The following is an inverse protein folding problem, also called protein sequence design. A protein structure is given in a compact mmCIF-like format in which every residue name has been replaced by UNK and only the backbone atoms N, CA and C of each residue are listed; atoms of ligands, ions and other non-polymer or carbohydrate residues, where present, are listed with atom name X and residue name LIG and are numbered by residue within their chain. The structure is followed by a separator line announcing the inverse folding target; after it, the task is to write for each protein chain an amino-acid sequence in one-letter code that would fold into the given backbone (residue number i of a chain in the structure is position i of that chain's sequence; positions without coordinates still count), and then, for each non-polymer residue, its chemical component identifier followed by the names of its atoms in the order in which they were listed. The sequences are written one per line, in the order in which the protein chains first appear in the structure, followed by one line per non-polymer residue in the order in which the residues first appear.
data_IF_829474471436
#
_entry.id   IF_829474471436
#
_cell.length_a   1.000
_cell.length_b   1.000
_cell.length_c   1.000
_cell.angle_alpha   90.00
_cell.angle_beta   90.00
_cell.angle_gamma   90.00
#
_symmetry.space_group_name_H-M   'P 1'
#
loop_
_entity.id
_entity.type
_entity.pdbx_description
1 polymer ?
#
# COMPACT_ATOMS: atom_id res chain seq x y z
N UNK A 1 -10.90 -21.93 25.06
CA UNK A 1 -9.74 -21.27 25.13
C UNK A 1 -9.37 -20.50 26.51
N UNK A 2 -10.21 -19.57 27.04
CA UNK A 2 -10.06 -18.57 28.49
C UNK A 2 -9.49 -20.17 29.52
N UNK A 3 -9.75 -21.01 29.83
CA UNK A 3 -9.36 -22.17 31.00
C UNK A 3 -7.70 -22.08 30.61
N UNK A 4 -7.49 -21.82 29.37
CA UNK A 4 -5.52 -22.34 29.83
C UNK A 4 -4.63 -21.19 30.09
N UNK A 5 -5.29 -19.78 30.01
CA UNK A 5 -4.98 -18.42 30.44
C UNK A 5 -4.43 -18.54 32.20
N UNK A 6 -5.57 -19.37 33.08
CA UNK A 6 -5.61 -19.49 33.93
C UNK A 6 -4.78 -20.35 34.87
N UNK A 7 -3.76 -21.13 34.06
CA UNK A 7 -2.64 -22.08 34.47
C UNK A 7 -1.37 -21.48 34.31
N UNK A 8 -1.17 -20.66 33.63
CA UNK A 8 0.45 -20.07 32.94
C UNK A 8 0.76 -19.01 34.46
N UNK A 9 0.11 -18.73 35.76
CA UNK A 9 0.94 -18.15 36.54
C UNK A 9 1.70 -18.42 37.52
N UNK A 10 2.23 -19.73 37.66
CA UNK A 10 2.65 -20.46 38.63
C UNK A 10 4.57 -20.08 38.70
N UNK A 11 4.95 -20.02 37.39
CA UNK A 11 6.46 -19.91 37.00
C UNK A 11 7.00 -18.77 35.98
N UNK A 12 7.82 -18.31 35.76
CA UNK A 12 8.58 -17.00 35.35
C UNK A 12 8.89 -17.85 33.52
N UNK A 13 9.29 -18.68 33.65
CA UNK A 13 9.74 -19.13 32.17
C UNK A 13 8.11 -19.62 31.27
N UNK A 14 7.01 -20.15 32.69
CA UNK A 14 5.89 -20.51 31.92
C UNK A 14 4.85 -19.32 31.34
N UNK A 15 5.17 -18.53 31.93
CA UNK A 15 4.68 -16.94 31.61
C UNK A 15 5.03 -15.87 30.48
N UNK A 16 6.53 -16.18 30.30
CA UNK A 16 7.28 -16.06 29.28
C UNK A 16 6.82 -16.94 27.95
N UNK A 17 6.73 -18.46 27.75
CA UNK A 17 6.36 -18.66 26.68
C UNK A 17 4.81 -18.60 26.47
N UNK A 18 3.90 -18.40 27.68
CA UNK A 18 2.77 -17.99 26.55
C UNK A 18 2.33 -16.78 26.06
N UNK A 19 3.37 -15.99 26.73
CA UNK A 19 3.40 -14.34 26.27
C UNK A 19 3.86 -14.20 24.76
N UNK A 20 4.62 -15.33 24.57
CA UNK A 20 5.30 -15.70 22.97
C UNK A 20 4.60 -16.13 22.27
N UNK A 21 4.26 -17.59 22.79
CA UNK A 21 2.72 -18.11 22.07
C UNK A 21 1.19 -17.53 21.84
N UNK A 22 1.34 -16.31 22.28
CA UNK A 22 -0.06 -15.77 21.62
C UNK A 22 0.48 -14.43 21.31
N UNK A 23 1.65 -14.02 21.37
CA UNK A 23 2.21 -12.58 20.70
C UNK A 23 2.25 -13.42 19.00
N UNK A 24 2.44 -14.38 18.82
CA UNK A 24 3.20 -15.14 17.02
C UNK A 24 1.51 -15.63 16.85
N UNK A 25 0.88 -15.94 17.62
CA UNK A 25 -0.84 -16.65 17.32
C UNK A 25 -1.78 -15.56 16.44
N UNK A 26 -1.79 -14.15 17.46
CA UNK A 26 -1.92 -12.88 17.47
C UNK A 26 -1.73 -12.59 15.75
N UNK A 27 0.23 -12.56 15.40
CA UNK A 27 0.51 -12.36 14.42
C UNK A 27 -0.07 -13.36 13.30
N UNK A 28 0.04 -14.43 13.06
CA UNK A 28 -0.17 -15.58 12.61
C UNK A 28 -1.94 -14.96 12.02
N UNK A 29 -2.81 -15.28 13.19
CA UNK A 29 -4.27 -14.59 13.04
C UNK A 29 -4.37 -12.62 12.23
N UNK A 30 -3.71 -12.14 12.74
CA UNK A 30 -3.99 -10.87 11.57
C UNK A 30 -3.86 -11.00 10.22
N UNK A 31 -2.56 -12.11 9.90
CA UNK A 31 -2.56 -11.97 8.38
C UNK A 31 -4.09 -12.63 7.89
N UNK A 32 -3.98 -14.24 8.35
CA UNK A 32 -4.91 -14.74 7.76
C UNK A 32 -6.39 -14.56 7.97
N UNK A 33 -6.86 -13.58 8.80
CA UNK A 33 -8.44 -12.85 9.04
C UNK A 33 -8.67 -11.86 8.18
N UNK A 34 -7.11 -10.87 7.71
CA UNK A 34 -7.22 -10.03 6.74
C UNK A 34 -7.13 -10.82 5.27
N UNK A 35 -6.74 -12.08 5.15
CA UNK A 35 -6.63 -12.80 3.94
C UNK A 35 -7.98 -13.64 3.67
N UNK A 36 -8.83 -14.47 4.57
CA UNK A 36 -10.08 -14.76 4.36
C UNK A 36 -11.41 -13.15 4.43
N UNK A 37 -10.80 -12.14 4.95
CA UNK A 37 -12.20 -11.88 4.89
C UNK A 37 -11.89 -10.46 3.55
N UNK A 38 -10.77 -10.51 2.96
CA UNK A 38 -10.43 -9.94 1.52
C UNK A 38 -11.29 -11.03 0.56
N UNK A 39 -11.01 -12.59 0.68
CA UNK A 39 -11.68 -13.67 0.00
C UNK A 39 -13.34 -13.82 0.33
N UNK A 40 -13.47 -13.25 1.57
CA UNK A 40 -15.27 -13.18 0.91
C UNK A 40 -15.72 -12.11 1.16
N UNK A 41 -15.31 -10.55 1.14
CA UNK A 41 -15.49 -9.56 0.94
C UNK A 41 -15.52 -9.23 -1.05
N UNK A 42 -14.80 -8.95 -1.49
CA UNK A 42 -14.19 -9.10 -2.80
C UNK A 42 -15.60 -9.70 -3.79
N UNK A 43 -16.06 -11.01 -3.65
CA UNK A 43 -16.53 -11.62 -4.48
C UNK A 43 -18.10 -10.69 -4.05
N UNK A 44 -18.64 -10.51 -3.53
CA UNK A 44 -19.83 -9.99 -2.91
C UNK A 44 -19.49 -8.41 -3.84
N UNK A 45 -18.60 -7.88 -3.30
CA UNK A 45 -18.64 -6.45 -3.86
C UNK A 45 -18.37 -6.58 -5.32
N UNK A 46 -17.87 -7.30 -5.51
CA UNK A 46 -17.93 -7.55 -7.59
C UNK A 46 -19.32 -7.77 -7.69
N UNK A 47 -20.45 -8.44 -7.06
CA UNK A 47 -21.58 -8.38 -7.49
C UNK A 47 -22.13 -6.99 -7.36
N UNK A 48 -22.17 -6.13 -6.49
CA UNK A 48 -22.81 -5.38 -6.10
C UNK A 48 -22.22 -4.44 -7.21
N UNK A 49 -20.84 -4.23 -7.55
CA UNK A 49 -20.17 -3.89 -8.84
C UNK A 49 -20.67 -3.75 -10.17
N UNK A 50 -21.01 -5.24 -10.64
CA UNK A 50 -21.55 -5.21 -11.58
C UNK A 50 -23.17 -4.50 -11.80
N UNK A 51 -23.89 -4.69 -10.71
CA UNK A 51 -25.21 -3.82 -10.60
C UNK A 51 -25.06 -2.69 -10.48
N UNK A 52 -24.48 -1.65 -9.99
CA UNK A 52 -24.07 -0.70 -9.98
C UNK A 52 -23.17 -0.10 -11.32
N UNK A 53 -23.06 -0.81 -11.90
CA UNK A 53 -22.02 -0.48 -13.27
C UNK A 53 -20.12 -0.26 -12.76
N UNK A 54 -20.33 -0.36 -11.95
CA UNK A 54 -18.58 -0.15 -11.94
C UNK A 54 -18.60 -0.85 -12.38
N UNK A 55 -17.93 -1.23 -12.97
CA UNK A 55 -16.54 -2.06 -13.97
C UNK A 55 -15.99 -1.64 -15.26
N UNK A 56 -14.97 -2.01 -15.33
CA UNK A 56 -14.28 -1.44 -16.32
C UNK A 56 -14.71 -2.66 -18.02
N UNK A 57 -15.08 -1.69 -18.64
CA UNK A 57 -15.72 -2.51 -20.10
C UNK A 57 -14.57 -2.15 -20.74
N UNK A 58 -14.87 -3.57 -22.12
CA UNK A 58 -13.77 -3.40 -22.64
C UNK A 58 -13.99 -2.12 -24.15
N UNK A 59 -12.85 -2.29 -24.71
CA UNK A 59 -12.51 -1.07 -25.32
C UNK A 59 -11.73 -1.64 -27.05
N UNK A 60 -11.42 -1.22 -27.55
CA UNK A 60 -10.51 -1.17 -28.64
C UNK A 60 -9.32 -1.56 -28.22
N UNK A 61 -8.63 -0.88 -27.27
CA UNK A 61 -7.35 -0.43 -26.35
C UNK A 61 -7.17 -1.54 -25.22
N UNK A 62 -8.35 -2.09 -24.88
CA UNK A 62 -7.86 -3.10 -23.81
C UNK A 62 -8.11 -4.51 -23.97
N UNK A 63 -7.16 -5.38 -23.16
CA UNK A 63 -6.86 -6.70 -23.68
C UNK A 63 -8.39 -7.82 -23.25
N UNK A 64 -9.06 -7.07 -22.47
CA UNK A 64 -9.92 -8.09 -21.79
C UNK A 64 -11.42 -7.98 -22.74
N UNK A 65 -11.72 -9.13 -22.79
CA UNK A 65 -13.22 -9.34 -23.69
C UNK A 65 -14.60 -9.07 -22.70
N UNK A 66 -14.73 -9.29 -21.52
CA UNK A 66 -15.49 -9.22 -20.57
C UNK A 66 -15.47 -7.92 -19.48
N UNK A 67 -16.29 -7.08 -19.00
CA UNK A 67 -16.31 -6.19 -18.07
C UNK A 67 -16.04 -7.32 -16.92
N UNK A 68 -14.62 -6.24 -16.07
CA UNK A 68 -14.53 -6.57 -14.45
C UNK A 68 -15.00 -5.25 -13.57
N UNK A 69 -15.11 -5.64 -12.57
CA UNK A 69 -15.42 -5.17 -11.86
C UNK A 69 -14.35 -4.19 -10.86
N UNK A 70 -14.36 -2.99 -10.54
CA UNK A 70 -13.26 -1.98 -9.89
C UNK A 70 -13.42 -1.79 -8.68
N UNK A 71 -13.46 -3.24 -7.93
CA UNK A 71 -13.29 -3.50 -6.58
C UNK A 71 -12.62 -4.15 -5.73
N UNK A 72 -11.71 -4.75 -6.65
CA UNK A 72 -10.42 -4.80 -5.53
C UNK A 72 -10.04 -4.17 -4.56
N UNK A 73 -9.77 -3.15 -5.10
CA UNK A 73 -8.73 -2.20 -3.91
C UNK A 73 -9.54 -1.69 -2.57
N UNK A 74 -11.24 -1.63 -2.67
CA UNK A 74 -11.92 -1.39 -1.72
C UNK A 74 -12.10 -2.81 -1.01
N UNK A 75 -11.89 -3.45 -1.26
CA UNK A 75 -12.07 -4.86 -0.70
C UNK A 75 -10.36 -5.50 0.20
N UNK A 76 -9.69 -4.59 -0.49
CA UNK A 76 -8.25 -5.07 0.08
C UNK A 76 -8.29 -4.10 1.53
N UNK A 77 -8.95 -2.80 0.95
CA UNK A 77 -9.07 -2.13 2.47
C UNK A 77 -9.46 -1.83 3.43
N UNK A 78 -10.98 -2.47 3.20
CA UNK A 78 -11.61 -2.68 4.03
C UNK A 78 -11.33 -4.30 4.78
N UNK A 79 -10.49 -5.29 4.44
CA UNK A 79 -10.52 -6.71 4.83
C UNK A 79 -9.21 -5.90 5.92
N UNK A 80 -7.97 -4.95 5.29
CA UNK A 80 -7.34 -4.98 6.48
C UNK A 80 -6.99 -3.83 6.97
N UNK A 81 -7.96 -3.03 7.21
CA UNK A 81 -8.74 -2.32 8.39
C UNK A 81 -9.77 -3.01 9.48
N UNK A 82 -10.41 -3.94 8.54
CA UNK A 82 -11.04 -5.07 9.77
C UNK A 82 -10.09 -5.68 10.56
N UNK A 83 -9.20 -6.17 9.66
CA UNK A 83 -8.01 -7.34 10.73
C UNK A 83 -7.08 -6.19 11.23
N UNK A 84 -6.88 -5.44 11.04
CA UNK A 84 -6.20 -4.07 11.90
C UNK A 84 -6.88 -3.98 12.97
N UNK A 85 -8.35 -3.26 12.97
CA UNK A 85 -9.25 -3.42 14.02
C UNK A 85 -9.07 -4.11 15.20
N UNK A 86 -9.22 -5.68 15.08
CA UNK A 86 -9.10 -6.45 15.92
C UNK A 86 -7.82 -6.74 16.70
N UNK A 87 -6.23 -6.10 15.72
CA UNK A 87 -5.41 -7.00 16.22
C UNK A 87 -4.12 -5.56 16.59
N UNK A 88 -4.42 -4.29 15.91
CA UNK A 88 -3.65 -2.83 16.19
C UNK A 88 -4.04 -1.79 16.99
N UNK A 89 -3.50 -1.20 17.80
CA UNK A 89 -3.88 -0.08 18.41
C UNK A 89 -4.19 1.00 17.40
N UNK A 90 -4.81 1.59 17.35
CA UNK A 90 -4.93 2.60 16.61
C UNK A 90 -4.52 4.03 16.68
N UNK A 91 -4.33 4.44 18.05
CA UNK A 91 -3.86 5.71 18.48
C UNK A 91 -2.66 5.79 17.76
N UNK A 92 -1.33 5.48 17.36
CA UNK A 92 -0.49 5.67 16.49
C UNK A 92 -0.92 5.57 15.16
N UNK A 93 -1.55 5.41 14.84
CA UNK A 93 -1.92 5.04 12.97
C UNK A 93 -2.90 6.12 12.79
N UNK A 94 -3.73 6.83 13.02
CA UNK A 94 -4.88 7.67 12.67
C UNK A 94 -4.44 8.21 11.73
N UNK A 95 -3.44 8.68 11.43
CA UNK A 95 -3.30 9.34 9.99
C UNK A 95 -3.09 8.47 8.93
N UNK A 96 -2.62 7.19 8.84
CA UNK A 96 -2.68 6.21 7.96
C UNK A 96 -4.41 5.94 7.33
N UNK A 97 -4.92 5.74 8.61
CA UNK A 97 -6.63 5.14 8.26
C UNK A 97 -7.25 6.70 7.85
N UNK A 98 -6.72 7.91 8.14
CA UNK A 98 -7.64 9.32 7.90
C UNK A 98 -7.02 9.38 6.47
N UNK A 99 -5.69 8.99 5.88
CA UNK A 99 -5.11 9.02 4.49
C UNK A 99 -5.98 7.86 3.61
N UNK A 100 -6.03 6.93 4.04
CA UNK A 100 -6.53 5.67 3.05
C UNK A 100 -8.13 6.53 2.67
N UNK A 101 -9.40 6.44 4.40
CA UNK A 101 -10.40 7.19 4.03
C UNK A 101 -11.11 7.61 3.07
N UNK A 102 -9.74 9.06 2.36
CA UNK A 102 -9.85 10.31 2.01
C UNK A 102 -9.73 9.55 0.30
N UNK A 103 -8.27 8.58 0.51
CA UNK A 103 -8.08 8.15 -1.39
C UNK A 103 -8.80 7.04 -1.74
N UNK A 104 -9.29 6.23 -0.53
CA UNK A 104 -10.42 5.17 -1.05
C UNK A 104 -11.86 6.00 -1.12
N UNK A 105 -11.83 6.97 -1.22
CA UNK A 105 -13.00 7.56 -1.29
C UNK A 105 -12.90 8.48 -2.83
N UNK A 106 -11.83 8.96 -2.96
CA UNK A 106 -11.95 9.65 -4.35
C UNK A 106 -11.35 8.93 -5.30
N UNK A 107 -10.70 7.61 -4.98
CA UNK A 107 -10.59 6.59 -6.07
C UNK A 107 -11.59 5.66 -6.40
N UNK A 108 -12.93 5.93 -5.35
CA UNK A 108 -13.71 5.60 -5.83
C UNK A 108 -14.97 6.02 -6.92
N UNK A 109 -14.45 7.32 -6.55
CA UNK A 109 -15.28 8.58 -7.07
C UNK A 109 -14.65 8.48 -8.27
N UNK A 110 -13.28 8.32 -8.61
CA UNK A 110 -12.85 8.20 -9.52
C UNK A 110 -13.34 7.00 -10.71
N UNK A 111 -13.25 5.66 -10.41
CA UNK A 111 -13.20 4.71 -11.07
C UNK A 111 -14.95 4.63 -11.39
N UNK A 112 -15.93 5.17 -10.93
CA UNK A 112 -17.31 5.55 -10.99
C UNK A 112 -17.52 6.88 -12.17
N UNK A 113 -16.49 8.36 -11.99
CA UNK A 113 -16.92 9.10 -12.62
C UNK A 113 -15.85 9.64 -13.42
N UNK A 114 -14.86 8.68 -13.70
CA UNK A 114 -13.28 9.48 -14.36
C UNK A 114 -12.80 10.82 -14.05
N UNK A 115 -12.63 10.87 -12.76
CA UNK A 115 -11.88 12.21 -12.34
C UNK A 115 -10.74 12.43 -13.02
N UNK A 116 -10.66 14.35 -13.26
CA UNK A 116 -9.92 14.92 -14.07
C UNK A 116 -8.05 14.88 -13.40
N UNK A 117 -7.24 14.65 -13.73
CA UNK A 117 -5.84 14.35 -12.97
C UNK A 117 -5.36 15.31 -11.80
N UNK A 118 -5.92 16.78 -12.05
CA UNK A 118 -5.64 17.79 -10.67
C UNK A 118 -6.33 17.44 -9.70
N UNK A 119 -7.85 16.82 -9.53
CA UNK A 119 -8.30 16.30 -8.65
C UNK A 119 -7.72 15.38 -7.80
N UNK A 120 -7.47 14.32 -8.27
CA UNK A 120 -6.77 13.41 -7.59
C UNK A 120 -4.94 13.45 -7.13
N UNK A 121 -5.07 14.43 -7.79
CA UNK A 121 -3.30 15.12 -7.38
C UNK A 121 -4.08 15.85 -5.96
N UNK A 122 -4.52 16.60 -6.11
CA UNK A 122 -5.02 17.66 -4.70
C UNK A 122 -5.15 16.92 -3.30
N UNK A 123 -6.43 16.00 -4.22
CA UNK A 123 -6.55 14.54 -3.08
C UNK A 123 -5.50 13.87 -2.41
N UNK A 124 -4.27 13.46 -3.25
CA UNK A 124 -3.52 12.54 -2.89
C UNK A 124 -2.42 13.75 -1.80
N UNK A 125 -2.54 15.34 -2.42
CA UNK A 125 -1.87 15.73 -1.18
C UNK A 125 -2.42 16.20 -0.44
N UNK A 126 -3.55 16.43 0.02
CA UNK A 126 -4.68 16.77 0.96
C UNK A 126 -4.52 15.76 1.96
N UNK A 127 -4.62 13.70 1.86
CA UNK A 127 -4.39 12.85 2.22
C UNK A 127 -3.16 12.48 2.84
N UNK A 128 -2.10 13.27 2.20
CA UNK A 128 -0.73 13.11 2.81
C UNK A 128 -0.23 14.27 3.83
N UNK A 129 -0.85 15.66 3.75
CA UNK A 129 -1.20 16.78 4.58
C UNK A 129 -1.80 16.15 5.96
N UNK A 130 -2.95 15.56 5.57
CA UNK A 130 -3.89 14.96 6.82
C UNK A 130 -2.85 13.34 7.94
N UNK A 131 -2.32 12.87 6.99
CA UNK A 131 -1.57 11.86 7.39
C UNK A 131 -0.23 12.44 8.04
N UNK A 132 0.17 13.03 7.63
CA UNK A 132 1.63 14.11 8.20
C UNK A 132 0.98 14.40 10.43
N UNK A 133 -0.14 15.30 9.69
CA UNK A 133 -0.48 16.11 10.53
C UNK A 133 -1.54 14.99 12.24
N UNK A 134 -1.53 13.84 11.98
CA UNK A 134 -2.33 12.83 12.91
C UNK A 134 -1.27 12.07 13.23
N UNK A 135 -0.37 11.65 12.36
CA UNK A 135 0.93 10.49 12.46
C UNK A 135 2.07 11.40 13.40
N UNK A 136 2.09 12.65 13.20
CA UNK A 136 3.33 13.68 13.31
C UNK A 136 4.87 13.01 13.17
N UNK A 137 4.52 11.50 11.52
CA UNK A 137 5.93 11.51 11.17
C UNK A 137 6.20 11.84 9.62
N UNK A 138 6.90 12.27 9.51
CA UNK A 138 7.31 13.20 8.02
C UNK A 138 8.92 12.85 7.57
N UNK A 139 9.28 13.17 6.79
CA UNK A 139 10.68 12.70 6.26
C UNK A 139 12.02 13.86 6.53
N UNK A 140 12.47 13.82 7.46
CA UNK A 140 13.66 14.60 8.11
C UNK A 140 15.20 14.30 7.55
N UNK A 141 15.18 13.05 7.32
CA UNK A 141 16.59 12.40 6.78
C UNK A 141 16.30 11.38 5.62
N UNK A 142 17.22 11.81 4.95
CA UNK A 142 17.52 10.92 3.63
C UNK A 142 18.18 9.74 3.81
N UNK A 143 19.40 9.76 5.27
CA UNK A 143 20.25 8.90 5.69
C UNK A 143 21.53 9.53 4.88
N UNK A 144 22.57 8.20 4.84
CA UNK A 144 23.52 8.45 4.28
C UNK A 144 23.24 7.20 2.95
N UNK A 145 23.05 8.10 1.83
CA UNK A 145 23.10 7.70 0.65
C UNK A 145 24.07 7.13 0.04
N UNK A 146 24.79 7.91 0.27
CA UNK A 146 26.00 7.83 -0.63
C UNK A 146 27.07 7.62 0.07
N UNK A 147 27.18 7.22 1.33
CA UNK A 147 28.78 7.12 2.12
C UNK A 147 29.06 8.50 2.42
N UNK A 148 28.71 9.63 2.43
CA UNK A 148 29.47 10.99 2.83
C UNK A 148 28.74 11.47 3.35
N UNK A 149 27.57 10.90 4.67
CA UNK A 149 27.30 11.38 5.36
C UNK A 149 25.87 11.71 5.39
N UNK A 150 25.14 12.11 6.53
CA UNK A 150 23.55 11.70 6.63
C UNK A 150 23.00 13.20 5.83
N UNK A 151 22.07 13.39 5.10
CA UNK A 151 21.72 14.07 4.22
C UNK A 151 20.19 14.75 5.38
N UNK A 152 20.17 15.44 6.07
CA UNK A 152 19.02 16.06 6.52
C UNK A 152 18.06 17.11 5.78
N UNK A 153 16.64 16.69 5.99
CA UNK A 153 16.40 18.04 5.26
C UNK A 153 16.41 18.98 6.48
N UNK A 154 16.70 20.63 6.44
CA UNK A 154 16.33 21.51 6.92
C UNK A 154 15.14 21.67 7.99
N UNK A 155 15.40 22.18 9.25
CA UNK A 155 13.99 21.36 10.02
C UNK A 155 12.94 23.11 9.97
N UNK A 156 12.70 23.65 8.79
CA UNK A 156 11.78 24.28 8.58
C UNK A 156 10.38 23.39 7.79
N UNK A 157 9.46 23.56 9.23
CA UNK A 157 8.30 22.72 9.26
C UNK A 157 7.86 22.68 7.49
N UNK A 158 7.38 23.87 7.07
CA UNK A 158 7.13 23.85 5.42
C UNK A 158 7.41 22.48 4.53
N UNK A 159 8.82 23.23 4.77
CA UNK A 159 9.67 22.36 3.69
C UNK A 159 9.49 20.92 3.69
N UNK A 160 9.72 20.19 4.89
CA UNK A 160 10.05 18.30 5.55
C UNK A 160 8.27 18.37 5.09
N UNK A 161 7.40 19.49 5.09
CA UNK A 161 5.88 18.60 4.91
C UNK A 161 5.80 18.95 3.31
N UNK A 162 6.37 19.38 2.43
CA UNK A 162 6.74 19.98 1.05
C UNK A 162 7.31 18.82 0.87
N UNK A 163 8.66 18.06 0.99
CA UNK A 163 9.45 17.09 0.61
C UNK A 163 8.80 15.76 1.14
N UNK A 164 8.10 15.29 2.17
CA UNK A 164 7.25 14.48 2.59
C UNK A 164 6.25 14.08 1.83
N UNK A 165 4.96 15.25 1.34
CA UNK A 165 4.00 15.09 0.52
C UNK A 165 4.38 14.62 -0.76
N UNK A 166 5.80 15.29 -1.54
CA UNK A 166 6.57 15.08 -2.73
C UNK A 166 6.43 13.37 -2.98
N UNK A 167 7.31 12.93 -2.20
CA UNK A 167 7.79 11.81 -1.89
C UNK A 167 6.95 10.94 -1.89
N UNK A 168 5.91 10.95 -1.17
CA UNK A 168 4.32 10.21 -0.74
C UNK A 168 3.72 10.01 -2.00
N UNK A 169 3.50 11.21 -2.89
CA UNK A 169 2.86 11.00 -4.18
C UNK A 169 3.61 10.74 -5.20
N UNK A 170 4.77 10.57 -4.82
CA UNK A 170 5.79 9.98 -5.79
C UNK A 170 5.34 8.33 -5.37
N UNK A 171 5.17 7.64 -4.53
CA UNK A 171 5.36 6.46 -4.06
C UNK A 171 3.59 5.92 -4.34
N UNK A 172 2.87 6.79 -4.15
CA UNK A 172 1.04 6.45 -4.82
C UNK A 172 0.81 6.44 -6.11
N UNK A 173 1.55 7.32 -6.49
CA UNK A 173 1.54 7.47 -8.52
C UNK A 173 2.45 6.49 -9.22
N UNK A 174 3.68 5.83 -8.24
CA UNK A 174 4.43 4.93 -8.97
C UNK A 174 3.76 3.50 -8.81
N UNK A 175 2.89 2.79 -7.54
CA UNK A 175 1.72 1.83 -7.64
C UNK A 175 0.87 1.81 -8.49
N UNK A 176 0.06 3.16 -8.65
CA UNK A 176 -0.54 3.36 -9.41
C UNK A 176 -0.79 3.16 -10.91
N UNK A 177 0.44 4.06 -11.42
CA UNK A 177 1.51 3.68 -12.96
C UNK A 177 1.43 1.95 -13.02
N UNK A 178 2.27 1.24 -12.26
CA UNK A 178 2.18 -0.49 -12.71
C UNK A 178 0.86 -1.12 -12.66
N UNK A 179 -0.35 -0.34 -12.01
CA UNK A 179 -1.12 -1.23 -12.00
C UNK A 179 -1.78 -1.80 -13.42
N UNK A 180 -1.12 -1.77 -14.58
CA UNK A 180 -1.57 -2.24 -16.05
C UNK A 180 -1.61 -3.72 -16.25
N UNK A 181 -1.29 -4.45 -15.61
CA UNK A 181 -1.39 -5.79 -15.77
C UNK A 181 -1.81 -6.84 -14.74
N UNK A 182 -2.57 -8.10 -14.63
CA UNK A 182 -3.24 -8.40 -14.09
C UNK A 182 -1.93 -9.40 -13.01
N UNK A 183 -2.27 -9.15 -11.42
CA UNK A 183 -1.44 -9.46 -10.91
C UNK A 183 -0.22 -8.88 -10.31
N UNK A 184 0.28 -7.64 -10.86
CA UNK A 184 1.35 -6.53 -11.03
C UNK A 184 1.38 -6.17 -9.71
N UNK A 185 0.49 -5.10 -9.69
CA UNK A 185 0.51 -4.25 -8.76
C UNK A 185 0.48 -4.91 -7.19
N UNK A 186 -0.43 -5.98 -7.23
CA UNK A 186 -0.79 -6.78 -6.19
C UNK A 186 0.17 -7.09 -5.83
N UNK A 187 0.87 -7.94 -6.74
CA UNK A 187 2.13 -8.76 -6.52
C UNK A 187 3.52 -8.35 -5.70
N UNK A 188 3.64 -7.00 -6.43
CA UNK A 188 4.59 -6.46 -5.75
C UNK A 188 4.23 -5.37 -4.78
N UNK A 189 3.49 -5.06 -4.10
CA UNK A 189 2.84 -4.32 -3.08
C UNK A 189 2.77 -5.89 -1.89
N UNK A 190 2.20 -6.62 -2.45
CA UNK A 190 2.57 -7.78 -1.05
C UNK A 190 4.05 -8.28 -0.91
N UNK A 191 4.78 -8.37 -1.74
CA UNK A 191 6.56 -8.78 -1.95
C UNK A 191 6.87 -7.50 -0.34
N UNK A 192 6.62 -5.79 -0.84
CA UNK A 192 6.64 -4.78 -0.30
C UNK A 192 6.33 -5.26 0.97
N UNK A 193 5.15 -5.08 1.38
CA UNK A 193 4.63 -5.42 2.83
C UNK A 193 5.32 -6.58 4.04
N UNK A 194 5.51 -8.14 2.77
CA UNK A 194 6.25 -9.04 3.77
C UNK A 194 7.70 -8.46 3.73
N UNK A 195 8.51 -7.57 3.23
CA UNK A 195 9.70 -7.37 3.38
C UNK A 195 9.55 -6.01 4.56
N UNK A 196 8.97 -5.39 4.61
CA UNK A 196 8.90 -4.35 5.76
C UNK A 196 8.10 -4.97 6.88
N UNK A 197 7.73 -6.27 7.05
CA UNK A 197 6.95 -6.88 7.80
C UNK A 197 8.54 -8.00 8.48
N UNK A 198 9.32 -8.04 7.89
CA UNK A 198 10.72 -9.01 8.13
C UNK A 198 11.47 -7.77 8.57
N UNK A 199 11.48 -6.89 8.24
CA UNK A 199 12.58 -5.80 8.68
C UNK A 199 12.06 -4.90 10.42
N UNK A 200 10.49 -5.42 10.01
CA UNK A 200 9.78 -4.73 11.94
C UNK A 200 10.31 -5.88 12.35
N UNK A 201 10.17 -7.31 11.95
CA UNK A 201 10.09 -8.55 12.57
C UNK A 201 11.50 -8.37 13.50
N UNK A 202 12.58 -8.27 12.79
CA UNK A 202 14.33 -8.35 12.90
C UNK A 202 14.38 -7.33 14.24
N UNK A 203 13.45 -5.93 13.81
CA UNK A 203 14.03 -5.03 14.98
C UNK A 203 12.84 -5.38 16.42
N UNK A 204 12.38 -6.39 16.51
CA UNK A 204 11.21 -6.47 17.50
C UNK A 204 10.50 -5.51 17.33
N UNK A 205 9.88 -5.19 16.68
CA UNK A 205 8.52 -3.57 16.46
C UNK A 205 7.56 -4.59 16.04
N UNK A 206 6.56 -5.64 16.86
CA UNK A 206 5.45 -6.47 16.89
C UNK A 206 3.91 -5.56 16.19
N UNK A 207 4.31 -4.12 16.52
CA UNK A 207 3.07 -3.56 16.30
C UNK A 207 3.20 -3.15 14.21
N UNK A 208 4.69 -2.78 14.01
CA UNK A 208 4.28 -2.62 12.51
C UNK A 208 4.42 -3.72 11.83
N UNK A 209 5.22 -5.06 12.36
CA UNK A 209 5.21 -6.34 11.61
C UNK A 209 3.10 -6.28 11.55
N UNK A 210 2.71 -6.82 12.61
CA UNK A 210 1.75 -7.03 12.19
C UNK A 210 0.84 -5.89 11.35
N UNK A 211 0.76 -4.72 11.15
CA UNK A 211 0.08 -4.14 10.41
C UNK A 211 0.69 -4.12 8.58
N UNK A 212 1.55 -4.59 8.77
CA UNK A 212 2.27 -4.94 7.59
C UNK A 212 1.78 -6.27 6.93
N UNK A 213 2.12 -7.39 7.73
CA UNK A 213 1.06 -8.37 7.89
C UNK A 213 -0.76 -8.34 7.30
N UNK A 214 -1.25 -7.70 7.85
CA UNK A 214 -2.80 -7.36 7.58
C UNK A 214 -2.68 -6.65 6.20
N UNK A 215 -1.92 -5.78 5.80
CA UNK A 215 -1.96 -5.63 4.72
C UNK A 215 -1.59 -6.97 3.27
N UNK A 216 -0.31 -7.25 4.06
CA UNK A 216 -0.35 -8.60 2.68
C UNK A 216 -1.37 -9.67 2.49
N UNK A 217 -1.67 -10.23 3.93
CA UNK A 217 -2.45 -10.91 3.75
C UNK A 217 -4.04 -10.38 3.08
N UNK A 218 -4.72 -8.92 3.36
CA UNK A 218 -5.85 -8.82 2.45
C UNK A 218 -5.36 -8.68 1.09
N UNK A 219 -3.93 -8.37 0.58
CA UNK A 219 -3.42 -7.67 -0.90
C UNK A 219 -3.39 -9.73 -1.36
N UNK A 220 -2.64 -10.34 -0.73
CA UNK A 220 -2.69 -11.93 -1.23
C UNK A 220 -4.40 -12.41 -1.47
N UNK A 221 -5.17 -12.35 -0.06
CA UNK A 221 -6.53 -12.75 -0.81
C UNK A 221 -6.96 -11.86 -1.85
N UNK A 222 -6.81 -10.60 -2.22
CA UNK A 222 -7.23 -10.11 -3.38
C UNK A 222 -6.63 -11.00 -4.51
N UNK A 223 -5.35 -11.05 -4.69
CA UNK A 223 -4.24 -11.80 -5.89
C UNK A 223 -5.01 -12.93 -6.42
N UNK A 224 -5.79 -13.51 -5.55
CA UNK A 224 -6.84 -14.91 -5.77
C UNK A 224 -7.52 -14.40 -6.58
N UNK A 225 -8.32 -13.29 -6.46
CA UNK A 225 -9.01 -13.19 -8.11
C UNK A 225 -8.51 -11.98 -9.15
N UNK A 226 -7.65 -11.11 -8.65
CA UNK A 226 -6.49 -10.42 -10.03
C UNK A 226 -5.40 -11.50 -10.32
N UNK A 227 -5.10 -12.64 -10.42
CA UNK A 227 -4.33 -13.32 -10.81
C UNK A 227 -4.53 -13.76 -12.41
N UNK A 228 -3.96 -13.39 -13.38
CA UNK A 228 -4.20 -13.85 -14.98
C UNK A 228 -4.90 -15.32 -14.68
N UNK A 229 -5.71 -15.58 -15.64
CA UNK A 229 -6.86 -14.36 -16.16
C UNK A 229 -7.90 -13.76 -14.51
N UNK A 230 -7.13 -12.56 -14.86
CA UNK A 230 -8.10 -11.46 -13.43
C UNK A 230 -9.18 -11.82 -13.86
N UNK A 231 -10.51 -11.87 -12.59
CA UNK A 231 -11.78 -11.51 -12.63
C UNK A 231 -12.18 -10.47 -12.18
N UNK A 232 -11.43 -9.89 -11.12
CA UNK A 232 -11.74 -8.52 -10.70
C UNK A 232 -10.50 -7.62 -10.70
N UNK A 233 -10.67 -6.00 -10.97
CA UNK A 233 -9.13 -5.23 -11.23
C UNK A 233 -9.35 -4.87 -9.72
N UNK A 234 -8.40 -4.24 -9.68
CA UNK A 234 -7.65 -2.97 -8.28
C UNK A 234 -8.65 -2.16 -8.46
N UNK A 235 -8.47 -1.42 -9.58
CA UNK A 235 -8.96 0.21 -9.69
C UNK A 235 -8.02 1.60 -8.76
N UNK A 236 -8.53 1.96 -9.25
CA UNK A 236 -7.64 3.47 -8.97
C UNK A 236 -8.05 3.46 -7.07
N UNK A 237 -9.32 3.34 -7.18
CA UNK A 237 -9.73 3.25 -5.00
C UNK A 237 -8.47 2.68 -4.61
N UNK A 238 -7.63 1.31 -5.37
CA UNK A 238 -6.59 0.07 -4.74
C UNK A 238 -5.10 0.75 -4.66
N UNK A 239 -4.92 1.05 -6.19
CA UNK A 239 -3.74 1.52 -6.51
C UNK A 239 -3.20 3.13 -5.69
N UNK A 240 -3.82 3.43 -5.71
CA UNK A 240 -3.48 5.18 -4.86
C UNK A 240 -3.91 4.75 -2.93
N UNK A 241 -4.69 3.80 -2.41
CA UNK A 241 -4.75 3.21 -1.28
C UNK A 241 -3.14 2.40 -0.94
N UNK A 242 -2.98 1.24 -1.63
CA UNK A 242 -1.76 0.57 -1.55
C UNK A 242 -0.52 1.46 -1.87
N UNK A 243 -0.54 2.36 -2.95
CA UNK A 243 1.07 3.01 -2.35
C UNK A 243 1.03 4.51 -1.63
N UNK A 244 -0.16 4.89 -0.96
CA UNK A 244 -0.25 5.52 0.19
C UNK A 244 -0.06 4.44 1.31
N UNK A 245 -0.19 3.53 1.58
CA UNK A 245 0.03 2.72 2.67
C UNK A 245 1.70 2.24 2.41
N UNK A 246 1.96 1.79 1.47
CA UNK A 246 3.17 1.34 1.40
C UNK A 246 4.17 2.98 1.32
N UNK A 247 4.22 4.23 1.53
CA UNK A 247 4.52 5.11 1.31
C UNK A 247 4.44 5.56 3.50
N UNK A 248 3.70 5.12 3.44
CA UNK A 248 3.29 5.44 5.16
C UNK A 248 4.51 4.88 5.84
N UNK A 249 4.25 3.45 5.24
CA UNK A 249 5.17 2.27 5.82
C UNK A 249 6.33 2.53 5.87
N UNK A 250 6.90 3.10 4.59
CA UNK A 250 8.23 3.43 4.41
C UNK A 250 8.78 4.68 5.37
N UNK A 251 7.53 5.86 5.81
CA UNK A 251 8.13 6.88 6.43
C UNK A 251 8.06 6.57 7.97
N UNK A 252 7.15 5.61 8.15
CA UNK A 252 7.53 5.58 10.07
C UNK A 252 8.37 4.39 9.96
N UNK A 253 8.96 3.42 9.49
CA UNK A 253 9.61 2.56 9.54
C UNK A 253 11.10 2.81 9.27
N UNK A 254 11.35 4.17 8.92
CA UNK A 254 12.82 5.19 9.19
C UNK A 254 12.91 6.43 9.43
N UNK A 255 11.76 6.82 9.91
CA UNK A 255 11.61 8.22 10.25
C UNK A 255 10.75 8.35 11.77
N UNK A 256 9.97 7.47 12.05
CA UNK A 256 9.24 7.15 13.07
C UNK A 256 10.16 7.35 14.33
N UNK A 257 9.08 7.08 15.86
CA UNK A 257 9.76 7.05 16.97
C UNK A 257 11.13 6.10 17.41
N UNK A 258 10.77 5.19 17.00
CA UNK A 258 11.60 4.22 16.81
C UNK A 258 12.18 3.40 15.34
N UNK A 259 12.71 4.33 14.60
CA UNK A 259 12.99 3.74 13.31
C UNK A 259 13.72 2.20 12.84
N UNK A 260 13.13 1.42 12.15
CA UNK A 260 13.77 0.13 12.22
C UNK A 260 14.40 -0.24 10.76
N UNK A 261 14.46 0.94 9.85
CA UNK A 261 15.44 0.48 8.53
C UNK A 261 15.76 1.80 7.95
N UNK A 262 17.10 2.20 7.61
CA UNK A 262 17.82 3.31 7.09
C UNK A 262 17.14 3.72 5.73
N UNK A 263 16.73 4.77 5.71
CA UNK A 263 16.19 5.35 4.65
C UNK A 263 16.36 5.16 3.09
N UNK A 264 17.44 4.29 2.56
CA UNK A 264 17.78 3.76 1.88
C UNK A 264 17.03 2.55 1.46
N UNK A 265 16.13 1.37 1.88
CA UNK A 265 15.53 0.65 2.25
C UNK A 265 14.67 0.23 1.25
N UNK A 266 13.73 1.52 1.85
CA UNK A 266 12.56 1.50 1.22
C UNK A 266 12.44 1.92 -0.47
N UNK A 267 13.58 2.71 -0.67
CA UNK A 267 13.98 2.46 -2.27
C UNK A 267 13.94 1.50 -2.93
N UNK A 268 14.69 0.42 -2.72
CA UNK A 268 15.24 -0.58 -2.70
C UNK A 268 14.05 -1.54 -2.84
N UNK A 269 12.68 -1.28 -1.89
CA UNK A 269 12.18 -2.28 -1.50
C UNK A 269 11.34 -2.11 -2.52
N UNK A 270 10.98 -0.51 -2.97
CA UNK A 270 10.06 0.16 -4.16
C UNK A 270 10.45 0.47 -5.27
N UNK A 271 11.81 -0.46 -5.82
CA UNK A 271 12.43 0.13 -6.57
C UNK A 271 12.05 0.00 -7.95
N UNK A 272 11.35 -1.15 -8.39
CA UNK A 272 10.14 -1.78 -9.49
C UNK A 272 9.45 -0.75 -9.93
N UNK A 273 8.35 -0.06 -9.09
CA UNK A 273 7.61 1.04 -9.30
C UNK A 273 7.99 1.93 -9.71
N UNK A 274 9.04 2.56 -8.63
CA UNK A 274 9.84 4.27 -8.64
C UNK A 274 10.71 4.26 -10.07
N UNK A 275 11.19 2.79 -9.91
CA UNK A 275 11.93 3.04 -11.31
C UNK A 275 11.31 3.14 -12.72
N UNK A 276 10.30 2.49 -12.88
CA UNK A 276 9.07 2.41 -13.88
C UNK A 276 8.86 3.74 -13.86
N UNK A 277 8.66 5.13 -13.36
CA UNK A 277 7.75 5.75 -13.11
C UNK A 277 8.82 6.96 -13.60
N UNK A 278 10.19 6.82 -13.09
CA UNK A 278 11.10 7.64 -13.14
C UNK A 278 11.80 7.48 -14.60
N UNK A 279 11.99 6.16 -15.00
CA UNK A 279 12.46 6.35 -16.81
C UNK A 279 11.22 6.57 -17.36
N UNK A 280 10.40 6.86 -16.83
CA UNK A 280 8.76 6.75 -18.40
C UNK A 280 9.28 8.76 -18.18
N UNK A 281 9.47 8.96 -16.73
CA UNK A 281 9.21 10.62 -16.67
C UNK A 281 10.38 11.56 -17.46
N UNK A 282 11.68 10.72 -16.78
CA UNK A 282 13.10 10.99 -17.58
C UNK A 282 13.16 11.17 -19.18
N UNK A 283 12.63 9.96 -19.88
CA UNK A 283 12.36 10.04 -21.33
C UNK A 283 11.54 10.83 -22.09
N UNK A 284 10.55 11.07 -21.22
CA UNK A 284 9.49 12.13 -21.35
C UNK A 284 10.43 13.78 -21.54
N UNK A 285 10.77 13.86 -20.46
CA UNK A 285 11.60 15.11 -20.53
C UNK A 285 12.60 15.19 -21.25
N UNK A 286 13.80 14.25 -21.32
CA UNK A 286 14.50 14.28 -22.66
C UNK A 286 13.92 14.60 -24.34
N UNK A 287 12.45 13.95 -24.26
CA UNK A 287 12.09 14.72 -25.67
C UNK A 287 11.35 15.63 -25.63
N UNK A 288 11.62 16.20 -24.41
CA UNK A 288 10.60 18.15 -24.72
C UNK A 288 9.12 17.81 -24.21
N UNK A 289 8.57 16.43 -23.67
CA UNK A 289 7.50 16.59 -23.68
C UNK A 289 6.90 16.51 -22.03
N UNK A 290 5.51 16.99 -21.71
CA UNK A 290 4.74 17.12 -20.29
C UNK A 290 5.09 15.78 -20.17
N UNK A 291 6.05 16.06 -18.77
CA UNK A 291 5.90 14.08 -17.83
C UNK A 291 5.17 13.91 -17.13
N UNK A 292 3.90 14.84 -17.13
CA UNK A 292 2.61 13.70 -16.42
C UNK A 292 1.47 13.89 -17.04
N UNK A 293 2.03 13.94 -18.90
CA UNK A 293 1.25 13.03 -19.77
C UNK A 293 0.86 11.30 -19.62
N UNK A 294 -0.37 10.91 -20.21
CA UNK A 294 -0.38 9.72 -20.38
C UNK A 294 0.71 8.82 -21.62
N UNK A 295 0.93 7.90 -21.28
CA UNK A 295 2.83 7.41 -22.39
C UNK A 295 1.84 6.08 -22.40
N UNK A 296 2.39 5.47 -22.87
CA UNK A 296 2.78 3.51 -23.89
C UNK A 296 3.87 2.97 -23.14
N UNK A 297 5.17 3.87 -22.50
CA UNK A 297 6.33 3.14 -22.69
C UNK A 297 6.61 2.44 -20.95
N UNK A 298 5.39 2.60 -19.99
CA UNK A 298 5.37 1.49 -18.41
C UNK A 298 6.18 0.29 -19.06
N UNK A 299 6.39 -0.23 -17.95
CA UNK A 299 7.20 -1.69 -17.95
C UNK A 299 5.59 -2.51 -18.52
N UNK A 300 4.72 -2.75 -17.85
CA UNK A 300 3.92 -3.18 -18.18
C UNK A 300 3.08 -3.49 -19.83
N UNK A 301 3.55 -2.21 -20.79
CA UNK A 301 3.37 -1.95 -21.65
C UNK A 301 4.38 -2.95 -22.51
N UNK A 302 5.53 -2.95 -21.90
CA UNK A 302 7.05 -3.67 -22.88
C UNK A 302 6.43 -4.85 -22.18
N UNK A 303 6.44 -5.60 -21.54
CA UNK A 303 5.56 -6.94 -21.23
C UNK A 303 4.69 -7.47 -22.51
N UNK A 304 3.37 -6.82 -21.89
CA UNK A 304 2.39 -6.77 -23.14
C UNK A 304 3.05 -7.12 -24.88
N UNK A 305 3.88 -6.00 -25.41
CA UNK A 305 4.18 -6.10 -26.61
C UNK A 305 5.00 -7.73 -26.49
N UNK A 306 5.84 -8.32 -25.54
CA UNK A 306 6.53 -9.68 -25.58
C UNK A 306 5.48 -10.74 -25.64
N UNK A 307 4.01 -10.54 -25.21
CA UNK A 307 3.18 -11.61 -25.14
C UNK A 307 3.03 -11.84 -23.35
N UNK A 308 3.70 -11.23 -22.76
CA UNK A 308 3.31 -11.55 -21.39
C UNK A 308 1.71 -10.85 -21.11
N UNK A 309 1.47 -11.28 -20.60
CA UNK A 309 -0.09 -10.70 -20.01
C UNK A 309 -0.58 -10.90 -18.83
#
# INVERSE_FOLDING_TARGET
MLVWITNCESRRDERKLCVMITSELRIILAFLVAYFAAMFVIPKLANIAKAIGLVDRPNERKIHRVPRPLVGGIGIIIAATFSALLFVDFAGFRGLFIGLAVLLFIGFLDDFRELGPRRKFLAQIGACALMIHFSGVSLQSFGDLLGVGAFTVPEVTLLVWAISIFCMVGVINSINLIDGLDGLAGGVSFIAFLTFALHASIAGEQILMLLNLTFAGAVLGFLRFNWNPSTVFMGDAGSLCLGFALGFMALIMTQGPNPVMAPVYPLVILAVPITDTLTVMSKRLMRGRNPFRADKYHLHHIFMRYGLS
#
